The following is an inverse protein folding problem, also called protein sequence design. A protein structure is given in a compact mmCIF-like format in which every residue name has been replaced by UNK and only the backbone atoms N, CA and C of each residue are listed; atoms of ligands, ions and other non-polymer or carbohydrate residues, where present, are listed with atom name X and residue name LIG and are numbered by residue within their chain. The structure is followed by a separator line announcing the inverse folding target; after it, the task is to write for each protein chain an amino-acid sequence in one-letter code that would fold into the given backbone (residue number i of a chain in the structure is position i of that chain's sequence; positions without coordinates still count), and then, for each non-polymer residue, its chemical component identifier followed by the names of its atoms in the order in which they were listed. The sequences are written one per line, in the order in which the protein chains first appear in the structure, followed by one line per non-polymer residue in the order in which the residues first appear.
data_IF_455708166808
#
_entry.id   IF_455708166808
#
_cell.length_a   1.000
_cell.length_b   1.000
_cell.length_c   1.000
_cell.angle_alpha   90.00
_cell.angle_beta   90.00
_cell.angle_gamma   90.00
#
_symmetry.space_group_name_H-M   'P 1'
#
loop_
_entity.id
_entity.type
_entity.pdbx_description
1 polymer ?
#
# COMPACT_ATOMS: atom_id res chain seq x y z
N UNK A 1 3.43 -14.38 2.90
CA UNK A 1 3.54 -15.04 1.48
C UNK A 1 4.94 -14.46 0.88
N UNK A 2 5.31 -14.57 0.51
CA UNK A 2 6.57 -13.68 -0.26
C UNK A 2 5.91 -12.80 -1.00
N UNK A 3 6.49 -11.36 -0.99
CA UNK A 3 6.84 -10.24 -1.45
C UNK A 3 6.25 -10.30 -3.10
N UNK A 4 6.60 -10.98 -4.09
CA UNK A 4 6.54 -11.23 -5.15
C UNK A 4 4.98 -12.26 -5.24
N UNK A 5 5.09 -13.23 -4.75
CA UNK A 5 3.32 -13.66 -4.40
C UNK A 5 2.69 -12.93 -4.20
N UNK A 6 2.61 -11.88 -3.22
CA UNK A 6 1.68 -10.97 -2.54
C UNK A 6 1.65 -10.14 -3.92
N UNK A 7 2.55 -9.58 -4.22
CA UNK A 7 2.37 -8.36 -5.55
C UNK A 7 1.81 -8.92 -6.65
N UNK A 8 1.99 -10.05 -7.02
CA UNK A 8 0.51 -10.81 -8.41
C UNK A 8 -0.39 -10.98 -7.61
N UNK A 9 -0.74 -11.49 -6.45
CA UNK A 9 -2.05 -11.53 -5.47
C UNK A 9 -2.49 -10.19 -5.56
N UNK A 10 -2.45 -9.31 -5.13
CA UNK A 10 -2.60 -7.83 -5.13
C UNK A 10 -3.14 -6.97 -6.29
N UNK A 11 -2.03 -7.33 -7.68
CA UNK A 11 -2.64 -6.60 -9.15
C UNK A 11 -3.31 -7.36 -9.57
N UNK A 12 -3.74 -8.86 -9.29
CA UNK A 12 -4.55 -9.57 -9.44
C UNK A 12 -6.18 -9.77 -9.06
N UNK A 13 -6.49 -9.13 -7.78
CA UNK A 13 -7.51 -9.34 -6.80
C UNK A 13 -8.19 -7.77 -7.00
N UNK A 14 -7.19 -6.82 -7.58
CA UNK A 14 -7.66 -5.37 -7.56
C UNK A 14 -8.44 -5.10 -8.90
N UNK A 15 -9.48 -4.71 -8.98
CA UNK A 15 -10.04 -3.97 -10.16
C UNK A 15 -9.43 -2.70 -10.43
N UNK A 16 -10.08 -2.28 -12.21
CA UNK A 16 -9.71 -0.66 -12.34
C UNK A 16 -10.40 0.16 -11.41
N UNK A 17 -11.84 -0.32 -10.91
CA UNK A 17 -12.55 0.50 -10.04
C UNK A 17 -11.89 0.90 -8.99
N UNK A 18 -11.01 -0.02 -8.02
CA UNK A 18 -10.52 -0.01 -6.84
C UNK A 18 -11.34 -0.43 -5.62
N UNK A 19 -10.86 -0.49 -4.97
CA UNK A 19 -11.17 -0.48 -3.34
C UNK A 19 -10.55 0.38 -2.04
N UNK A 20 -11.52 1.03 -1.78
CA UNK A 20 -10.90 1.62 -0.37
C UNK A 20 -10.04 1.10 0.87
N UNK A 21 -9.29 1.05 1.49
CA UNK A 21 -8.36 1.02 2.33
C UNK A 21 -8.34 1.54 3.32
N UNK A 22 -8.28 1.25 4.63
CA UNK A 22 -7.67 2.06 5.34
C UNK A 22 -6.02 2.22 6.05
N UNK A 23 -5.05 2.96 6.16
CA UNK A 23 -4.04 2.99 6.65
C UNK A 23 -4.08 2.74 8.24
N UNK A 24 -3.45 2.19 8.95
CA UNK A 24 -2.97 2.01 10.38
C UNK A 24 -2.50 3.83 10.92
N UNK A 25 -2.85 4.85 10.51
CA UNK A 25 -3.03 5.64 10.79
C UNK A 25 -4.71 6.39 10.67
N UNK A 26 -5.62 5.42 10.09
CA UNK A 26 -6.82 5.68 10.36
C UNK A 26 -7.28 6.67 8.78
N UNK A 27 -6.02 7.25 7.80
CA UNK A 27 -6.91 8.01 6.80
C UNK A 27 -7.18 6.65 5.38
N UNK A 28 -8.09 6.68 4.81
CA UNK A 28 -8.65 6.41 3.63
C UNK A 28 -7.63 6.65 2.27
N UNK A 29 -7.64 5.63 1.49
CA UNK A 29 -7.60 5.81 -0.02
C UNK A 29 -8.02 4.69 -0.52
N UNK A 30 -8.12 5.38 -1.83
CA UNK A 30 -8.72 3.83 -3.02
C UNK A 30 -7.11 3.29 -3.32
N UNK A 31 -6.99 1.88 -3.41
CA UNK A 31 -6.39 1.61 -4.45
C UNK A 31 -6.74 0.56 -5.33
N UNK A 32 -5.98 0.42 -6.59
CA UNK A 32 -6.48 -0.09 -7.86
C UNK A 32 -5.39 -0.42 -8.57
N UNK A 33 -5.99 -1.59 -9.64
CA UNK A 33 -4.90 -2.56 -10.40
C UNK A 33 -5.32 -1.94 -11.94
N UNK A 34 -4.22 -1.86 -12.64
CA UNK A 34 -4.37 -1.89 -14.63
C UNK A 34 -3.22 -2.00 -15.03
N UNK A 35 -3.66 -3.22 -16.08
CA UNK A 35 -2.36 -3.74 -16.85
C UNK A 35 -0.78 -3.76 -15.98
N UNK A 36 -1.36 -4.83 -14.74
CA UNK A 36 -0.65 -5.13 -13.57
C UNK A 36 0.43 -4.04 -13.17
N UNK A 37 -0.36 -2.76 -12.87
CA UNK A 37 0.50 -1.92 -12.40
C UNK A 37 -0.92 -1.51 -11.03
N UNK A 38 -0.06 -0.71 -9.71
CA UNK A 38 -0.64 -0.57 -9.20
C UNK A 38 -0.31 1.00 -8.71
N UNK A 39 -2.20 1.60 -8.19
CA UNK A 39 -2.37 2.91 -8.15
C UNK A 39 -2.65 2.92 -7.09
N UNK A 40 -2.95 4.24 -6.41
CA UNK A 40 -3.41 4.79 -4.90
C UNK A 40 -3.70 6.43 -5.68
N UNK A 41 -5.28 6.18 -5.01
CA UNK A 41 -5.62 7.54 -4.90
C UNK A 41 -6.57 7.89 -3.70
N UNK A 42 -6.90 9.19 -3.76
CA UNK A 42 -7.49 9.62 -2.36
C UNK A 42 -9.47 8.88 -2.22
N UNK A 43 -9.52 8.56 -1.06
CA UNK A 43 -10.84 8.34 -0.89
C UNK A 43 -12.05 9.34 -1.05
N UNK A 44 -13.33 8.98 -1.62
CA UNK A 44 -13.99 9.21 -2.30
C UNK A 44 -15.33 8.72 -1.06
N UNK A 45 -15.18 7.68 -0.72
CA UNK A 45 -16.59 6.98 -0.19
C UNK A 45 -16.19 7.20 1.80
N UNK A 46 -15.08 6.91 1.61
CA UNK A 46 -14.84 6.59 3.58
C UNK A 46 -14.15 8.19 4.03
N UNK A 47 -14.35 8.56 5.29
CA UNK A 47 -13.72 9.70 5.75
C UNK A 47 -12.96 9.34 6.97
N UNK A 48 -11.60 9.83 7.68
CA UNK A 48 -11.01 10.67 6.62
C UNK A 48 -10.35 10.16 5.64
N UNK A 49 -10.58 11.08 4.17
CA UNK A 49 -9.12 10.63 3.30
C UNK A 49 -7.96 11.21 3.12
N UNK A 50 -7.07 10.54 2.99
CA UNK A 50 -6.05 10.50 2.46
C UNK A 50 -5.79 11.96 1.76
N UNK A 51 -4.98 12.89 1.81
CA UNK A 51 -4.80 14.38 1.22
C UNK A 51 -3.99 14.35 -0.08
N UNK A 52 -4.21 13.11 -1.02
CA UNK A 52 -3.53 12.81 -2.21
C UNK A 52 -4.20 13.77 -3.21
N UNK A 53 -3.03 15.18 -3.56
CA UNK A 53 -3.54 15.71 -5.05
C UNK A 53 -4.16 14.96 -5.99
N UNK A 54 -3.16 14.15 -6.12
CA UNK A 54 -3.08 13.33 -7.65
C UNK A 54 -2.97 11.86 -7.13
N UNK A 55 -3.29 10.84 -8.09
CA UNK A 55 -3.01 9.67 -8.15
C UNK A 55 -1.47 9.07 -8.24
N UNK A 56 -1.05 8.30 -7.34
CA UNK A 56 0.24 8.02 -7.42
C UNK A 56 0.21 6.48 -7.90
N UNK A 57 1.17 6.14 -8.59
CA UNK A 57 1.76 4.50 -9.17
C UNK A 57 2.56 4.00 -7.75
N UNK A 58 2.39 2.90 -7.59
CA UNK A 58 3.21 1.85 -7.06
C UNK A 58 4.20 1.45 -7.81
N UNK A 59 5.39 1.10 -8.08
CA UNK A 59 5.98 -0.07 -9.07
C UNK A 59 6.12 -1.09 -8.17
N UNK A 60 6.24 -2.11 -8.92
CA UNK A 60 7.15 -3.76 -8.17
C UNK A 60 7.89 -3.33 -7.09
N UNK A 61 8.87 -2.93 -7.57
CA UNK A 61 10.39 -2.47 -6.88
C UNK A 61 9.88 -1.82 -5.81
N UNK A 62 9.30 -0.94 -5.74
CA UNK A 62 8.93 -0.19 -4.30
C UNK A 62 7.87 -0.95 -3.52
N UNK A 63 7.03 -1.70 -3.77
CA UNK A 63 6.26 -2.45 -3.00
C UNK A 63 7.06 -3.71 -2.72
N UNK A 64 8.15 -4.15 -3.02
CA UNK A 64 9.27 -5.40 -2.70
C UNK A 64 9.80 -4.77 -1.85
N UNK A 65 10.57 -3.74 -1.95
CA UNK A 65 11.09 -2.70 -1.13
C UNK A 65 10.36 -2.77 0.16
N UNK A 66 9.11 -2.40 0.16
CA UNK A 66 8.56 -1.81 1.37
C UNK A 66 8.27 -3.21 1.94
N UNK A 67 8.16 -4.08 1.35
CA UNK A 67 7.39 -5.47 1.95
C UNK A 67 8.66 -6.03 2.99
N UNK A 68 10.36 -6.05 2.33
CA UNK A 68 11.26 -6.38 3.06
C UNK A 68 11.63 -6.00 4.30
N UNK A 69 10.51 -4.68 4.59
CA UNK A 69 10.18 -3.90 6.00
C UNK A 69 9.18 -4.48 7.12
N UNK A 70 8.03 -5.34 6.11
CA UNK A 70 6.78 -5.42 7.03
C UNK A 70 6.53 -6.21 8.44
N UNK A 71 7.32 -7.19 7.97
CA UNK A 71 8.22 -8.13 8.95
C UNK A 71 8.51 -7.50 10.50
N UNK A 72 9.24 -6.89 10.13
CA UNK A 72 10.07 -6.26 11.18
C UNK A 72 9.26 -4.94 11.88
N UNK A 73 8.70 -4.37 10.81
CA UNK A 73 7.31 -3.26 11.00
C UNK A 73 6.21 -3.42 12.11
N UNK A 74 5.92 -5.12 11.92
CA UNK A 74 4.28 -5.23 12.85
C UNK A 74 5.41 -6.43 13.85
N UNK A 75 6.32 -6.35 13.92
CA UNK A 75 6.90 -7.21 15.22
C UNK A 75 7.25 -5.65 16.12
N UNK A 76 7.06 -4.91 16.08
CA UNK A 76 7.08 -3.48 16.76
C UNK A 76 8.42 -2.85 17.15
N UNK A 77 9.35 -2.92 15.65
CA UNK A 77 10.45 -2.53 15.75
C UNK A 77 10.54 -0.99 15.27
N UNK A 78 11.01 -0.22 16.34
CA UNK A 78 11.51 1.44 16.41
C UNK A 78 11.91 1.72 15.15
N UNK A 79 11.23 2.57 14.62
CA UNK A 79 12.17 3.51 13.34
C UNK A 79 11.73 2.95 11.86
N UNK A 80 11.37 1.91 11.98
CA UNK A 80 11.28 1.06 10.41
C UNK A 80 10.06 2.12 10.02
N UNK A 81 9.07 2.33 9.97
CA UNK A 81 8.18 3.30 9.06
C UNK A 81 8.79 4.30 8.84
N UNK A 82 9.68 5.00 9.84
CA UNK A 82 10.51 6.50 9.58
C UNK A 82 11.70 5.94 8.29
N UNK A 83 12.39 4.81 8.77
CA UNK A 83 13.40 4.45 7.60
C UNK A 83 12.82 4.27 6.30
N UNK A 84 11.88 3.43 5.80
CA UNK A 84 11.09 3.06 4.62
C UNK A 84 10.61 4.17 4.17
N UNK A 85 10.18 5.00 5.05
CA UNK A 85 9.46 6.60 4.07
C UNK A 85 10.34 6.92 3.58
N UNK A 86 11.77 7.16 3.95
CA UNK A 86 12.45 8.12 3.02
C UNK A 86 13.33 7.13 2.22
N UNK A 87 12.95 5.92 1.88
CA UNK A 87 13.33 5.28 0.99
C UNK A 87 11.65 5.47 -0.19
N UNK A 88 10.51 5.48 0.02
CA UNK A 88 9.34 5.17 -0.59
C UNK A 88 8.69 6.10 -0.25
N UNK A 89 7.81 7.08 -0.80
CA UNK A 89 6.17 7.83 -0.76
C UNK A 89 5.35 7.03 -0.31
N UNK A 90 5.49 5.84 -0.53
CA UNK A 90 4.19 4.75 -0.80
C UNK A 90 4.08 4.08 0.30
N UNK A 91 4.75 4.12 1.50
CA UNK A 91 4.89 3.30 2.27
C UNK A 91 3.82 3.03 2.98
N UNK A 92 2.92 4.10 3.60
CA UNK A 92 1.63 3.91 4.25
C UNK A 92 0.26 3.30 3.62
N UNK A 93 0.77 3.44 1.93
CA UNK A 93 -0.44 2.68 1.52
C UNK A 93 0.05 1.42 0.98
N UNK A 94 1.59 1.03 1.13
CA UNK A 94 2.27 -0.20 0.77
C UNK A 94 1.52 -1.22 1.88
N UNK A 95 2.15 -0.55 3.17
CA UNK A 95 1.71 -1.10 4.09
C UNK A 95 0.43 -1.83 4.54
N UNK A 96 -0.99 -0.76 4.01
CA UNK A 96 -2.27 -1.23 4.50
C UNK A 96 -2.52 -2.21 3.44
N UNK A 97 -1.95 -2.16 1.89
CA UNK A 97 -2.28 -2.90 1.19
C UNK A 97 -1.71 -4.32 1.33
N UNK A 98 -0.70 -4.74 2.20
CA UNK A 98 0.06 -5.56 2.49
C UNK A 98 -0.90 -6.69 3.73
N UNK A 99 -1.31 -5.62 4.90
CA UNK A 99 -1.63 -6.05 5.68
C UNK A 99 -3.13 -6.28 5.59
N UNK A 100 -3.98 -5.76 4.30
CA UNK A 100 -5.02 -6.35 3.73
C UNK A 100 -5.32 -7.43 3.18
N UNK A 101 -4.04 -7.59 2.38
CA UNK A 101 -3.85 -8.97 1.54
C UNK A 101 -2.55 -9.61 1.77
N UNK A 102 -2.23 -10.36 3.10
CA UNK A 102 -1.38 -11.11 3.24
C UNK A 102 -1.61 -12.22 4.22
N UNK A 103 -3.10 -12.37 4.30
CA UNK A 103 -3.85 -12.99 5.10
C UNK A 103 -4.35 -13.84 4.20
#
# INVERSE_FOLDING_TARGET
MNGETLWNHVTSVLSSSGVEIQTTTGLWFTASSRDGRLYVDRAIYNSPSSELSMKRTISKKDFLLVHSYYDRWVNGETGVRHEVSRKSRNTAYIFALIDKYSN
#
